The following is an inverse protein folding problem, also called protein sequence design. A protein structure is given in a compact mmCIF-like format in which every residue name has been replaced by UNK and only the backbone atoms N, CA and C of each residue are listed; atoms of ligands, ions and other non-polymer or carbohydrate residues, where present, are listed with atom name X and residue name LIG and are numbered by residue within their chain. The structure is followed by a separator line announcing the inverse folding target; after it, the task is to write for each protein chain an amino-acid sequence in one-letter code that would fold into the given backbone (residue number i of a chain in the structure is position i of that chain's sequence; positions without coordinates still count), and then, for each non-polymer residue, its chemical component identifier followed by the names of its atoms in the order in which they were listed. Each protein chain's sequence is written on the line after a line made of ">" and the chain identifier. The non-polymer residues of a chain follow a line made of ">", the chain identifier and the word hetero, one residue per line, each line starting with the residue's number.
data_IF_057822732942
#
_entry.id   IF_057822732942
#
_cell.length_a   1.000
_cell.length_b   1.000
_cell.length_c   1.000
_cell.angle_alpha   90.00
_cell.angle_beta   90.00
_cell.angle_gamma   90.00
#
_symmetry.space_group_name_H-M   'P 1'
#
loop_
_entity.id
_entity.type
_entity.pdbx_description
1 polymer ?
#
# COMPACT_ATOMS: atom_id res chain seq x y z
N UNK A 1 -16.93 16.56 3.60
CA UNK A 1 -16.64 15.53 2.87
C UNK A 1 -17.73 14.01 2.97
N UNK A 2 -17.81 13.78 1.82
CA UNK A 2 -18.52 12.27 2.25
C UNK A 2 -17.68 10.96 2.99
N UNK A 3 -17.71 10.41 4.31
CA UNK A 3 -17.19 9.76 4.48
C UNK A 3 -17.54 8.25 3.52
N UNK A 4 -17.02 7.90 2.28
CA UNK A 4 -17.41 6.64 1.57
C UNK A 4 -17.42 5.55 2.64
N UNK A 5 -18.50 4.74 2.70
CA UNK A 5 -18.45 3.58 3.87
C UNK A 5 -17.98 2.61 3.48
N UNK A 6 -16.89 2.09 3.97
CA UNK A 6 -16.15 1.12 3.61
C UNK A 6 -16.42 0.02 3.87
N UNK A 7 -17.55 -0.23 3.77
CA UNK A 7 -18.47 -1.75 3.99
C UNK A 7 -19.10 -2.76 2.59
N UNK A 8 -18.88 -1.76 1.44
CA UNK A 8 -19.46 -2.19 0.56
C UNK A 8 -18.01 -2.78 -0.64
N UNK A 9 -18.36 -3.96 -0.64
CA UNK A 9 -17.19 -4.54 -1.50
C UNK A 9 -16.43 -3.83 -2.75
N UNK A 10 -14.85 -3.59 -2.40
CA UNK A 10 -14.13 -3.16 -3.53
C UNK A 10 -14.11 -3.23 -4.79
N UNK A 11 -14.51 -3.22 -5.95
CA UNK A 11 -14.65 -3.73 -7.29
C UNK A 11 -13.32 -4.39 -7.33
N UNK A 12 -13.41 -5.85 -8.39
CA UNK A 12 -11.97 -6.76 -8.45
C UNK A 12 -11.12 -5.64 -9.24
N UNK A 13 -11.38 -4.95 -10.56
CA UNK A 13 -10.31 -3.68 -11.19
C UNK A 13 -9.98 -2.94 -10.73
N UNK A 14 -10.19 -2.39 -8.92
CA UNK A 14 -10.04 -1.54 -8.26
C UNK A 14 -8.90 -2.67 -7.37
N UNK A 15 -9.01 -3.63 -6.89
CA UNK A 15 -8.00 -4.62 -6.17
C UNK A 15 -7.06 -4.85 -7.26
N UNK A 16 -7.31 -5.54 -8.62
CA UNK A 16 -6.26 -5.16 -9.58
C UNK A 16 -5.59 -4.05 -9.93
N UNK A 17 -6.11 -3.00 -9.56
CA UNK A 17 -4.96 -1.99 -9.78
C UNK A 17 -4.33 -0.91 -8.34
N UNK A 18 -5.04 -1.34 -7.47
CA UNK A 18 -3.98 -1.83 -6.51
C UNK A 18 -2.82 -2.55 -6.70
N UNK A 19 -2.99 -3.90 -6.80
CA UNK A 19 -1.69 -4.68 -6.88
C UNK A 19 -0.70 -4.21 -8.11
N UNK A 20 -0.99 -3.64 -9.09
CA UNK A 20 -0.36 -2.85 -10.11
C UNK A 20 0.53 -1.68 -9.61
N UNK A 21 -0.20 -0.69 -8.09
CA UNK A 21 -0.04 0.67 -8.34
C UNK A 21 1.14 0.69 -6.95
N UNK A 22 0.51 -0.33 -5.94
CA UNK A 22 1.51 -0.03 -4.31
C UNK A 22 3.08 -0.71 -4.81
N UNK A 23 3.17 -1.68 -5.67
CA UNK A 23 4.77 -1.96 -5.99
C UNK A 23 5.57 -0.83 -6.23
N UNK A 24 4.88 -0.51 -7.26
CA UNK A 24 5.47 0.99 -7.67
C UNK A 24 5.76 2.36 -7.07
N UNK A 25 5.02 2.57 -6.09
CA UNK A 25 4.91 3.23 -4.73
C UNK A 25 5.85 2.86 -3.68
N UNK A 26 5.91 1.49 -3.31
CA UNK A 26 6.90 0.88 -2.44
C UNK A 26 8.62 1.39 -3.24
N UNK A 27 8.74 1.12 -4.56
CA UNK A 27 10.26 0.93 -5.34
C UNK A 27 10.55 2.43 -5.29
N UNK A 28 9.92 3.19 -5.20
CA UNK A 28 9.26 4.48 -4.82
C UNK A 28 10.38 5.68 -4.04
N UNK A 29 9.30 4.85 -2.94
CA UNK A 29 9.79 5.34 -1.46
C UNK A 29 11.52 4.89 -1.28
N UNK A 30 11.76 3.10 -1.22
CA UNK A 30 12.88 2.85 -1.58
C UNK A 30 14.20 3.41 -2.33
N UNK A 31 13.64 4.03 -3.60
CA UNK A 31 14.58 5.32 -4.43
C UNK A 31 14.88 6.34 -3.03
N UNK A 32 14.36 6.88 -2.46
CA UNK A 32 14.44 8.46 -1.76
C UNK A 32 14.77 7.87 -0.57
N UNK A 33 14.55 6.81 0.03
CA UNK A 33 14.44 6.67 1.78
C UNK A 33 16.15 6.78 2.17
N UNK A 34 17.11 6.37 1.26
CA UNK A 34 18.90 6.64 1.32
C UNK A 34 19.07 8.22 1.33
N UNK A 35 18.25 9.25 1.28
CA UNK A 35 18.31 10.41 0.91
C UNK A 35 18.12 11.11 2.51
N UNK A 36 17.28 10.11 3.52
CA UNK A 36 16.84 10.53 4.46
C UNK A 36 17.95 10.09 5.69
N UNK A 37 17.86 10.70 6.56
CA UNK A 37 18.60 10.65 7.67
C UNK A 37 18.57 9.73 8.89
N UNK A 38 19.30 8.77 8.84
CA UNK A 38 19.01 7.76 9.70
C UNK A 38 18.37 8.11 11.07
N UNK A 39 16.95 7.31 11.15
CA UNK A 39 16.87 8.04 12.80
C UNK A 39 15.85 9.45 12.36
N UNK A 40 15.88 9.35 11.77
CA UNK A 40 14.86 10.47 11.17
C UNK A 40 13.47 10.59 11.23
N UNK A 41 12.46 11.39 11.21
CA UNK A 41 10.96 11.26 11.19
C UNK A 41 10.29 10.76 9.78
N UNK A 42 11.71 10.84 8.94
CA UNK A 42 10.79 10.88 7.46
C UNK A 42 11.98 9.41 7.02
N UNK A 43 12.91 9.00 7.66
CA UNK A 43 13.29 7.87 7.61
C UNK A 43 12.50 6.91 8.26
N UNK A 44 11.82 6.99 9.25
CA UNK A 44 11.18 6.24 9.98
C UNK A 44 10.01 5.47 9.63
N UNK A 45 8.90 6.98 8.92
CA UNK A 45 7.88 7.09 7.98
C UNK A 45 7.65 6.49 6.90
N UNK A 46 9.22 6.28 5.97
CA UNK A 46 9.54 5.81 4.66
C UNK A 46 9.55 4.10 5.07
N UNK A 47 10.16 3.43 6.23
CA UNK A 47 10.09 2.25 6.54
C UNK A 47 8.66 1.70 6.81
N UNK A 48 7.75 2.56 7.95
CA UNK A 48 6.89 2.10 7.85
C UNK A 48 5.39 2.39 7.01
N UNK A 49 5.73 2.98 5.70
CA UNK A 49 5.00 2.99 4.64
C UNK A 49 5.24 1.91 3.92
N UNK A 50 6.34 1.56 3.46
CA UNK A 50 6.70 0.53 2.75
C UNK A 50 6.23 -1.41 3.53
N UNK A 51 6.24 -1.27 5.14
CA UNK A 51 5.26 -1.97 5.41
C UNK A 51 4.06 -2.37 5.40
N UNK A 52 3.24 -1.10 5.92
CA UNK A 52 1.70 -0.58 5.77
C UNK A 52 1.38 -1.10 4.24
N UNK A 53 2.31 -0.93 3.27
CA UNK A 53 1.83 -1.32 1.99
C UNK A 53 1.88 -2.57 1.26
N UNK A 54 2.89 -3.14 1.72
CA UNK A 54 3.01 -5.00 2.04
C UNK A 54 1.71 -5.73 2.35
N UNK A 55 1.72 -5.24 3.62
CA UNK A 55 0.30 -5.46 4.27
C UNK A 55 -1.24 -5.66 3.53
N UNK A 56 -1.42 -4.07 2.82
CA UNK A 56 -1.98 -4.01 1.99
C UNK A 56 -2.29 -4.97 0.94
N UNK A 57 -1.04 -5.07 0.38
CA UNK A 57 -0.84 -6.17 -1.14
C UNK A 57 -1.65 -7.36 -0.12
N UNK A 58 -0.95 -8.04 0.97
CA UNK A 58 -1.21 -9.80 1.31
C UNK A 58 -2.80 -9.47 1.22
N UNK A 59 -3.61 -8.45 1.62
CA UNK A 59 -4.76 -8.31 1.69
C UNK A 59 -5.44 -8.34 1.16
N UNK A 60 -5.30 -7.35 0.01
CA UNK A 60 -5.82 -7.59 -1.48
C UNK A 60 -6.07 -9.31 -2.40
N UNK A 61 -4.59 -9.41 -2.12
CA UNK A 61 -4.14 -10.71 -2.38
C UNK A 61 -5.61 -11.87 -1.78
N UNK A 62 -5.21 -11.84 -0.95
CA UNK A 62 -6.41 -12.75 0.29
C UNK A 62 -8.43 -12.44 -0.23
N UNK A 63 -8.18 -11.16 -0.17
CA UNK A 63 -9.17 -10.83 -0.66
C UNK A 63 -9.93 -11.38 -2.31
N UNK A 64 -9.11 -11.34 -3.44
CA UNK A 64 -9.45 -11.99 -4.60
C UNK A 64 -9.02 -12.86 -4.82
N UNK A 65 -8.45 -14.25 -3.85
CA UNK A 65 -8.33 -15.53 -3.79
C UNK A 65 -9.56 -15.80 -3.31
N UNK A 66 -10.26 -14.91 -2.21
CA UNK A 66 -11.63 -15.51 -1.41
C UNK A 66 -12.86 -15.49 -2.47
N UNK A 67 -12.41 -14.68 -3.48
CA UNK A 67 -13.50 -14.67 -4.82
C UNK A 67 -13.57 -15.41 -5.46
N UNK A 68 -12.73 -16.54 -5.47
CA UNK A 68 -13.02 -17.64 -6.09
C UNK A 68 -13.98 -18.96 -6.10
#
# INVERSE_FOLDING_TARGET
>A
MPKQDITENYPREDLEEALRTLPLIIRQIEKIQPNFKEGSSQYTLAVRRIKAFNIAIALIERELATER
#
